data_IF_514437956537
#
_entry.id   IF_514437956537
#
_cell.length_a   1.000
_cell.length_b   1.000
_cell.length_c   1.000
_cell.angle_alpha   90.00
_cell.angle_beta   90.00
_cell.angle_gamma   90.00
#
_symmetry.space_group_name_H-M   'P 1'
#
loop_
_entity.id
_entity.type
_entity.pdbx_description
1 polymer ?
#
# COMPACT_ATOMS: atom_id res chain seq x y z
N UNK A 1 -52.68 17.60 14.72
CA UNK A 1 -52.10 16.16 14.13
C UNK A 1 -50.73 16.96 13.11
N UNK A 2 -50.67 18.37 12.17
CA UNK A 2 -49.39 19.12 12.13
C UNK A 2 -48.41 18.89 13.28
N UNK A 3 -48.18 19.38 14.38
CA UNK A 3 -47.60 19.17 15.10
C UNK A 3 -46.40 18.08 15.91
N UNK A 4 -47.40 17.06 16.19
CA UNK A 4 -47.02 15.86 16.03
C UNK A 4 -46.45 14.89 15.19
N UNK A 5 -46.44 15.32 13.91
CA UNK A 5 -46.30 14.88 12.59
C UNK A 5 -44.64 15.40 12.64
N UNK A 6 -44.63 16.87 12.65
CA UNK A 6 -43.38 17.68 12.78
C UNK A 6 -42.22 17.14 13.84
N UNK A 7 -42.91 16.71 15.21
CA UNK A 7 -41.86 16.04 15.88
C UNK A 7 -41.73 15.04 15.49
N UNK A 8 -42.04 13.85 15.36
CA UNK A 8 -41.91 12.67 14.35
C UNK A 8 -40.84 12.52 13.84
N UNK A 9 -40.98 13.88 12.81
CA UNK A 9 -39.94 13.50 11.91
C UNK A 9 -38.95 14.30 12.43
N UNK A 10 -38.54 15.43 12.81
CA UNK A 10 -37.48 15.66 13.43
C UNK A 10 -36.70 14.40 14.94
N UNK A 11 -37.52 13.64 15.07
CA UNK A 11 -36.98 12.39 16.01
C UNK A 11 -36.74 11.96 14.85
N UNK A 12 -37.03 11.31 13.91
CA UNK A 12 -36.55 10.50 13.19
C UNK A 12 -35.45 11.30 11.90
N UNK A 13 -35.33 12.35 12.15
CA UNK A 13 -34.23 13.18 11.64
C UNK A 13 -33.02 12.88 12.74
N UNK A 14 -33.02 13.53 13.99
CA UNK A 14 -32.19 13.24 14.81
C UNK A 14 -31.58 11.71 15.10
N UNK A 15 -32.72 10.59 14.94
CA UNK A 15 -32.06 8.96 15.43
C UNK A 15 -31.16 8.97 14.48
N UNK A 16 -31.36 9.29 12.77
CA UNK A 16 -30.30 9.30 12.07
C UNK A 16 -29.25 9.74 11.83
N UNK A 17 -29.20 10.83 12.36
CA UNK A 17 -27.96 11.72 12.62
C UNK A 17 -26.65 11.28 13.35
N UNK A 18 -27.52 10.85 14.43
CA UNK A 18 -26.67 9.93 15.60
C UNK A 18 -25.89 8.75 14.98
N UNK A 19 -27.56 7.53 14.24
CA UNK A 19 -26.62 6.73 13.65
C UNK A 19 -25.61 6.76 12.59
N UNK A 20 -26.09 7.86 12.00
CA UNK A 20 -25.04 8.49 11.05
C UNK A 20 -23.51 8.65 11.62
N UNK A 21 -23.56 9.42 12.48
CA UNK A 21 -22.22 9.87 13.14
C UNK A 21 -21.60 8.52 13.94
N UNK A 22 -22.48 7.33 14.58
CA UNK A 22 -21.58 6.66 15.14
C UNK A 22 -20.90 5.37 13.96
N UNK A 23 -21.78 5.50 12.84
CA UNK A 23 -21.32 4.67 11.65
C UNK A 23 -19.90 5.23 11.22
N UNK A 24 -20.13 6.71 10.86
CA UNK A 24 -19.35 7.50 10.39
C UNK A 24 -17.88 7.46 11.47
N UNK A 25 -18.20 7.46 12.21
CA UNK A 25 -16.68 7.03 13.38
C UNK A 25 -16.29 5.84 13.44
N UNK A 26 -16.93 4.91 13.48
CA UNK A 26 -16.46 3.30 13.24
C UNK A 26 -15.34 3.08 12.35
N UNK A 27 -15.84 4.24 10.91
CA UNK A 27 -14.45 3.77 9.69
C UNK A 27 -13.51 5.21 10.15
N UNK A 28 -13.64 5.87 10.60
CA UNK A 28 -12.48 6.76 10.48
C UNK A 28 -11.09 6.32 10.62
N UNK A 29 -10.42 4.69 11.84
CA UNK A 29 -9.76 4.42 12.41
C UNK A 29 -9.16 3.67 11.01
N UNK A 30 -10.32 3.11 9.93
CA UNK A 30 -9.97 2.75 8.41
C UNK A 30 -9.13 3.40 7.86
N UNK A 31 -10.45 4.71 7.39
CA UNK A 31 -9.83 5.88 6.47
C UNK A 31 -8.73 5.67 6.72
N UNK A 32 -8.15 6.84 7.76
CA UNK A 32 -6.79 7.10 8.30
C UNK A 32 -5.76 6.24 8.60
N UNK A 33 -6.22 4.89 8.94
CA UNK A 33 -5.17 3.95 9.05
C UNK A 33 -4.80 3.04 8.06
N UNK A 34 -5.56 3.14 7.24
CA UNK A 34 -5.03 2.82 5.72
C UNK A 34 -4.64 4.25 4.76
N UNK A 35 -4.80 5.03 4.60
CA UNK A 35 -3.67 6.11 4.12
C UNK A 35 -2.33 6.52 4.68
N UNK A 36 -2.40 6.23 5.59
CA UNK A 36 -1.27 6.52 6.81
C UNK A 36 -0.40 5.33 6.32
N UNK A 37 -0.67 3.88 6.66
CA UNK A 37 0.01 2.79 6.49
C UNK A 37 0.51 2.50 5.33
N UNK A 38 -0.57 2.95 3.97
CA UNK A 38 0.02 2.48 2.34
C UNK A 38 1.00 3.30 2.32
N UNK A 39 0.64 5.02 2.67
CA UNK A 39 1.59 6.16 2.14
C UNK A 39 2.91 6.18 2.55
N UNK A 40 3.04 5.43 4.06
CA UNK A 40 4.26 5.41 4.50
C UNK A 40 5.14 3.76 3.88
N UNK A 41 4.31 2.92 3.99
CA UNK A 41 5.23 2.12 3.26
C UNK A 41 5.20 2.18 1.15
N UNK A 42 4.72 2.99 0.86
CA UNK A 42 4.70 3.24 -0.09
C UNK A 42 6.37 4.44 -0.24
N UNK A 43 6.26 5.16 -0.22
CA UNK A 43 7.36 6.35 0.48
C UNK A 43 8.55 5.76 1.17
N UNK A 44 8.76 5.19 2.42
CA UNK A 44 9.91 4.51 3.11
C UNK A 44 10.40 3.23 2.72
N UNK A 45 9.67 2.45 2.17
CA UNK A 45 10.10 1.12 1.55
C UNK A 45 9.95 1.20 0.45
N UNK A 46 9.17 1.68 -0.81
CA UNK A 46 9.59 1.77 -1.96
C UNK A 46 10.30 2.72 -2.54
N UNK A 47 10.50 3.55 -1.90
CA UNK A 47 10.86 4.72 -2.22
C UNK A 47 10.05 5.47 -3.52
N UNK A 48 8.57 5.51 -3.40
CA UNK A 48 7.83 6.02 -4.25
C UNK A 48 7.11 8.02 -3.64
N UNK A 49 6.99 8.64 -5.09
CA UNK A 49 6.31 10.07 -4.79
C UNK A 49 5.45 9.39 -3.92
N UNK A 50 5.24 10.54 -2.99
CA UNK A 50 4.15 10.87 -1.81
C UNK A 50 2.82 10.80 -2.59
N UNK A 51 2.98 11.89 -3.70
CA UNK A 51 1.48 13.13 -4.47
C UNK A 51 1.05 11.84 -5.40
N UNK A 52 1.79 11.27 -6.29
CA UNK A 52 2.05 10.07 -6.99
C UNK A 52 0.70 8.84 -6.08
N UNK A 53 1.43 8.58 -4.96
CA UNK A 53 0.62 7.34 -4.29
C UNK A 53 -0.77 8.00 -3.81
N UNK A 54 -0.92 9.36 -3.51
CA UNK A 54 -2.01 9.65 -3.15
C UNK A 54 -3.29 9.50 -4.18
N UNK A 55 -2.36 10.07 -5.32
CA UNK A 55 -3.24 10.36 -6.52
C UNK A 55 -3.98 9.24 -7.30
N UNK A 56 -3.22 7.90 -6.96
CA UNK A 56 -3.46 6.30 -7.49
C UNK A 56 -3.78 5.50 -6.28
N UNK A 57 -3.03 5.49 -5.87
CA UNK A 57 -3.37 3.98 -4.88
C UNK A 57 -4.41 4.50 -3.54
N UNK A 58 -4.37 5.88 -3.10
CA UNK A 58 -5.47 6.16 -2.10
C UNK A 58 -6.57 6.78 -2.56
N UNK A 59 -6.94 7.33 -3.81
CA UNK A 59 -8.02 7.86 -4.18
C UNK A 59 -8.93 7.25 -4.72
N UNK A 60 -9.79 6.10 -3.58
CA UNK A 60 -10.66 5.66 -3.28
C UNK A 60 -11.40 5.69 -2.49
N UNK A 61 -13.09 5.41 -3.00
CA UNK A 61 -13.76 5.50 -1.62
C UNK A 61 -13.55 6.48 -0.55
N UNK A 62 -13.43 6.84 0.64
CA UNK A 62 -13.73 7.78 1.75
C UNK A 62 -12.23 8.17 1.74
N UNK A 63 -11.31 6.99 1.60
CA UNK A 63 -9.38 7.30 1.44
C UNK A 63 -8.89 8.64 0.99
N UNK A 64 -9.22 9.13 -0.32
CA UNK A 64 -9.13 10.32 -1.44
C UNK A 64 -9.66 11.47 -0.46
N UNK A 65 -10.23 11.56 0.29
CA UNK A 65 -10.46 12.63 1.22
C UNK A 65 -9.79 12.90 2.61
N UNK A 66 -8.95 11.89 2.56
CA UNK A 66 -8.10 11.83 4.19
C UNK A 66 -7.10 13.23 3.29
N UNK A 67 -6.30 13.87 4.56
CA UNK A 67 -5.17 14.81 4.32
C UNK A 67 -3.99 13.59 5.17
N UNK A 68 -2.75 14.12 4.42
CA UNK A 68 -1.63 13.64 4.96
C UNK A 68 -0.69 14.35 4.75
N UNK A 69 0.12 13.82 6.14
CA UNK A 69 1.36 14.46 6.63
C UNK A 69 2.63 13.81 6.51
N UNK A 70 3.57 13.97 5.31
CA UNK A 70 4.51 12.73 5.47
C UNK A 70 6.31 13.96 5.82
N UNK A 71 6.37 13.05 6.73
CA UNK A 71 7.75 13.69 7.51
C UNK A 71 8.60 12.50 7.35
N UNK A 72 9.62 13.30 6.77
CA UNK A 72 10.70 12.75 5.98
C UNK A 72 11.90 12.03 7.32
N UNK A 73 11.74 13.13 7.98
CA UNK A 73 13.22 13.18 8.76
C UNK A 73 13.17 12.32 9.89
N UNK A 74 11.92 12.58 10.48
CA UNK A 74 11.11 11.31 11.71
C UNK A 74 10.80 10.01 11.08
N UNK A 75 10.68 9.61 9.66
CA UNK A 75 9.93 9.08 8.88
C UNK A 75 8.30 8.57 9.40
N UNK A 76 7.82 9.52 9.19
CA UNK A 76 6.42 9.13 9.82
C UNK A 76 5.56 9.51 8.99
N UNK A 77 4.29 9.04 8.80
CA UNK A 77 3.02 9.46 7.89
C UNK A 77 1.87 9.71 9.24
N UNK A 78 1.49 11.08 8.62
CA UNK A 78 -0.02 11.37 9.44
C UNK A 78 -0.87 11.30 8.81
N UNK A 79 -2.08 10.66 8.89
CA UNK A 79 -3.31 10.79 8.06
C UNK A 79 -4.38 11.32 8.71
N UNK A 80 -5.56 11.97 8.17
CA UNK A 80 -6.26 12.78 8.98
C UNK A 80 -7.75 13.10 8.18
N UNK A 81 -8.65 12.68 9.08
CA UNK A 81 -10.11 12.84 8.14
C UNK A 81 -10.94 13.15 9.05
N UNK A 82 -12.04 14.19 8.63
CA UNK A 82 -13.34 14.41 10.07
C UNK A 82 -12.27 14.72 11.36
N UNK A 83 -12.62 14.47 12.47
CA UNK A 83 -12.31 14.23 13.58
C UNK A 83 -11.18 12.94 13.96
N UNK A 84 -10.82 12.10 12.54
CA UNK A 84 -9.93 10.78 12.92
C UNK A 84 -8.40 11.03 12.64
N UNK A 85 -7.80 10.54 13.49
CA UNK A 85 -6.28 10.42 13.16
C UNK A 85 -5.92 9.57 13.35
N UNK A 86 -4.85 9.12 12.60
CA UNK A 86 -3.59 7.76 12.52
C UNK A 86 -2.43 8.36 12.51
N UNK A 87 -1.20 7.59 12.68
CA UNK A 87 0.04 7.57 12.41
C UNK A 87 0.65 6.20 12.22
N UNK A 88 1.56 6.73 11.01
CA UNK A 88 2.62 5.49 10.86
C UNK A 88 4.12 5.61 11.11
N UNK A 89 4.88 4.94 11.12
CA UNK A 89 6.23 5.45 11.27
C UNK A 89 7.38 4.04 10.95
N UNK A 90 7.76 4.31 10.10
CA UNK A 90 9.40 3.73 9.55
C UNK A 90 10.12 2.93 10.57
N UNK A 91 10.37 1.76 10.31
CA UNK A 91 11.23 1.07 11.27
C UNK A 91 12.39 0.47 10.75
N UNK A 92 13.36 0.71 10.55
CA UNK A 92 14.52 0.14 10.00
C UNK A 92 14.57 -1.62 10.11
N UNK A 93 14.76 -2.04 9.49
CA UNK A 93 14.38 -3.70 9.15
C UNK A 93 12.60 -4.34 9.89
N UNK A 94 11.79 -3.53 10.59
CA UNK A 94 10.56 -3.42 10.54
C UNK A 94 9.18 -3.50 9.85
N UNK A 95 10.16 -2.13 9.02
CA UNK A 95 9.16 -1.62 8.18
C UNK A 95 8.19 -0.63 8.56
N UNK A 96 6.89 -0.38 8.02
CA UNK A 96 6.03 1.25 8.59
C UNK A 96 5.00 0.14 9.16
N UNK A 97 4.60 0.74 10.43
CA UNK A 97 3.89 -0.36 11.45
C UNK A 97 3.06 1.21 11.93
N UNK A 98 1.89 1.06 11.82
CA UNK A 98 0.31 1.55 12.36
C UNK A 98 0.65 1.56 14.03
N UNK A 99 1.03 3.01 14.20
CA UNK A 99 0.57 3.49 16.13
C UNK A 99 -0.60 2.79 16.63
N UNK A 100 -1.04 2.16 17.78
CA UNK A 100 -2.05 1.97 18.10
C UNK A 100 -1.97 1.33 19.51
N UNK A 101 -1.90 2.14 20.31
CA UNK A 101 -2.37 2.13 22.06
C UNK A 101 -1.10 1.44 22.10
N UNK A 102 0.05 2.19 21.34
CA UNK A 102 1.82 1.82 21.76
C UNK A 102 2.08 3.60 21.65
N UNK A 103 3.29 3.58 22.65
CA UNK A 103 4.16 4.88 22.65
C UNK A 103 5.15 4.46 20.97
N UNK A 104 5.45 5.44 20.50
CA UNK A 104 5.78 5.84 19.24
C UNK A 104 8.03 4.80 20.00
N UNK A 105 8.08 5.48 21.25
CA UNK A 105 9.26 5.52 21.76
C UNK A 105 9.64 4.13 22.07
N UNK A 106 8.63 3.40 22.74
CA UNK A 106 8.66 2.03 22.71
C UNK A 106 8.87 1.10 21.52
N UNK A 107 7.98 1.43 20.65
CA UNK A 107 8.73 1.04 19.23
C UNK A 107 9.89 0.66 18.69
N UNK A 108 10.45 1.97 18.63
CA UNK A 108 11.46 2.44 18.15
C UNK A 108 12.88 1.99 18.52
N UNK A 109 12.26 1.60 20.25
CA UNK A 109 13.25 0.72 20.96
C UNK A 109 13.86 -0.13 20.67
N UNK A 110 13.09 -0.95 19.92
CA UNK A 110 13.10 -2.65 19.38
C UNK A 110 14.13 -2.72 18.14
N UNK A 111 15.50 -2.97 18.27
CA UNK A 111 16.17 -3.51 17.68
C UNK A 111 16.10 -4.84 16.72
N UNK A 112 16.04 -4.56 15.38
CA UNK A 112 16.29 -5.78 14.37
C UNK A 112 17.25 -6.79 14.38
N UNK A 113 16.70 -8.42 14.97
CA UNK A 113 18.15 -8.29 15.10
C UNK A 113 18.79 -8.83 13.95
N UNK A 114 20.51 -8.75 14.44
CA UNK A 114 21.24 -8.70 13.08
C UNK A 114 21.69 -10.35 12.84
N UNK A 115 21.07 -10.52 11.46
CA UNK A 115 20.99 -11.31 10.44
C UNK A 115 22.58 -11.87 9.70
N UNK A 116 23.09 -13.31 9.52
CA UNK A 116 24.29 -13.15 9.40
C UNK A 116 24.33 -12.71 7.69
N UNK A 117 25.53 -11.86 7.12
CA UNK A 117 25.88 -11.48 5.75
C UNK A 117 25.14 -12.89 4.99
N UNK A 118 24.59 -12.63 3.47
CA UNK A 118 24.31 -13.94 2.90
C UNK A 118 26.12 -14.32 2.30
N UNK A 119 26.49 -15.76 2.47
CA UNK A 119 27.53 -16.60 2.16
C UNK A 119 27.91 -16.69 0.53
N UNK A 120 26.73 -15.99 -0.24
CA UNK A 120 26.88 -15.70 -1.35
C UNK A 120 26.66 -14.53 -1.88
N UNK A 121 27.40 -14.59 -3.55
CA UNK A 121 26.79 -13.44 -4.41
C UNK A 121 25.51 -13.37 -4.69
N UNK A 122 24.34 -12.63 -5.09
CA UNK A 122 23.11 -13.15 -5.67
C UNK A 122 23.65 -12.55 -7.09
N UNK A 123 24.55 -11.70 -7.63
CA UNK A 123 24.52 -11.08 -8.62
C UNK A 123 24.99 -11.86 -9.61
N UNK A 124 25.95 -13.15 -9.08
CA UNK A 124 27.03 -14.62 -10.12
C UNK A 124 26.03 -15.63 -9.66
N UNK A 125 25.35 -15.99 -8.69
CA UNK A 125 24.68 -16.92 -8.54
C UNK A 125 22.82 -17.49 -9.40
N UNK A 126 23.05 -18.46 -9.79
CA UNK A 126 21.50 -18.66 -10.42
C UNK A 126 20.15 -18.51 -9.32
N UNK A 127 19.52 -18.08 -10.45
CA UNK A 127 18.16 -18.47 -9.68
C UNK A 127 17.73 -19.53 -9.29
N UNK A 128 16.91 -19.79 -8.09
CA UNK A 128 16.58 -19.09 -7.23
C UNK A 128 17.35 -18.19 -6.50
N UNK A 129 18.47 -18.52 -5.91
CA UNK A 129 19.27 -18.15 -4.71
C UNK A 129 19.80 -16.75 -4.87
N UNK A 130 20.28 -16.82 -6.83
CA UNK A 130 20.54 -14.97 -6.73
C UNK A 130 20.19 -14.53 -8.32
N UNK A 131 20.18 -13.76 -8.70
CA UNK A 131 19.51 -12.78 -9.44
C UNK A 131 20.08 -13.58 -11.07
N UNK A 132 20.96 -14.39 -11.32
CA UNK A 132 21.05 -14.69 -12.79
C UNK A 132 19.88 -15.80 -12.71
N UNK A 133 19.19 -15.37 -13.97
CA UNK A 133 18.48 -16.23 -14.95
C UNK A 133 19.18 -17.43 -15.40
N UNK A 134 19.12 -18.39 -15.60
CA UNK A 134 19.33 -19.35 -16.30
C UNK A 134 18.84 -19.11 -18.04
N UNK A 135 19.61 -19.46 -18.84
CA UNK A 135 19.19 -19.54 -20.06
C UNK A 135 18.30 -20.44 -20.62
N UNK A 136 16.66 -20.12 -20.26
CA UNK A 136 16.14 -20.96 -20.46
C UNK A 136 15.16 -21.40 -21.75
N UNK A 137 15.44 -22.89 -22.04
CA UNK A 137 14.72 -23.44 -23.09
C UNK A 137 13.84 -24.09 -22.04
N UNK A 138 12.82 -23.39 -21.66
CA UNK A 138 11.47 -23.92 -20.75
C UNK A 138 10.30 -24.63 -21.60
N UNK A 139 10.22 -24.23 -22.91
CA UNK A 139 9.75 -24.48 -24.09
C UNK A 139 8.26 -23.62 -24.28
N UNK A 140 8.44 -22.89 -23.32
CA UNK A 140 6.91 -21.61 -23.04
C UNK A 140 7.31 -20.37 -24.47
N UNK A 141 6.21 -19.97 -25.25
CA UNK A 141 6.29 -19.04 -25.57
C UNK A 141 6.33 -17.58 -24.92
N UNK A 142 7.38 -17.31 -24.80
CA UNK A 142 7.89 -15.71 -24.36
C UNK A 142 7.27 -14.71 -24.99
N UNK A 143 6.89 -14.67 -26.25
CA UNK A 143 6.65 -13.72 -27.15
C UNK A 143 5.11 -13.15 -26.59
N UNK A 144 4.12 -14.60 -26.97
CA UNK A 144 2.60 -14.55 -26.19
C UNK A 144 2.68 -13.85 -24.92
N UNK A 145 3.69 -14.37 -23.93
CA UNK A 145 3.81 -13.88 -22.88
C UNK A 145 3.73 -12.42 -22.69
N UNK A 146 4.66 -11.84 -23.36
CA UNK A 146 5.41 -10.55 -23.20
C UNK A 146 3.99 -9.76 -23.60
N UNK A 147 3.15 -10.28 -24.51
CA UNK A 147 1.99 -9.10 -25.18
C UNK A 147 1.33 -8.98 -23.95
N UNK A 148 0.62 -10.28 -23.40
CA UNK A 148 -0.25 -10.40 -22.10
C UNK A 148 0.14 -9.19 -21.10
N UNK A 149 1.84 -9.36 -20.70
CA UNK A 149 2.57 -8.43 -20.02
C UNK A 149 2.27 -7.35 -20.38
N UNK A 150 2.21 -6.66 -21.85
CA UNK A 150 2.13 -5.65 -21.96
C UNK A 150 0.53 -4.95 -21.81
N UNK A 151 -0.25 -5.94 -22.49
CA UNK A 151 -1.57 -6.02 -22.19
C UNK A 151 -2.14 -5.54 -20.84
N UNK A 152 -1.66 -6.15 -19.79
CA UNK A 152 -1.97 -6.02 -18.42
C UNK A 152 -0.94 -5.26 -17.80
N UNK A 153 -0.08 -4.55 -18.35
CA UNK A 153 0.34 -3.10 -17.33
C UNK A 153 0.71 -1.65 -18.63
N UNK A 154 0.54 -2.14 -19.72
CA UNK A 154 0.78 -0.79 -20.15
C UNK A 154 -0.63 0.03 -20.82
N UNK A 155 -1.25 -0.80 -21.43
CA UNK A 155 -3.18 -1.04 -21.48
C UNK A 155 -3.88 -1.20 -20.66
N UNK A 156 -3.73 -1.43 -19.25
CA UNK A 156 -4.64 -1.66 -18.14
C UNK A 156 -5.75 -2.65 -18.35
N UNK A 157 -5.20 -3.92 -19.38
CA UNK A 157 -6.07 -4.44 -20.25
C UNK A 157 -7.91 -5.39 -19.38
N UNK A 158 -7.08 -5.53 -17.79
CA UNK A 158 -8.14 -6.18 -17.16
C UNK A 158 -9.14 -4.61 -16.47
N UNK A 159 -8.79 -3.62 -16.83
CA UNK A 159 -9.83 -2.65 -16.08
C UNK A 159 -8.66 -1.53 -14.83
N UNK A 160 -7.46 -2.56 -14.53
CA UNK A 160 -6.53 -2.63 -13.16
C UNK A 160 -5.71 -1.48 -13.45
N UNK A 161 -4.84 -1.62 -12.61
CA UNK A 161 -3.42 -0.19 -12.77
C UNK A 161 -2.71 -1.58 -12.04
N UNK A 162 -1.68 -2.17 -12.80
CA UNK A 162 -0.89 -3.16 -12.54
C UNK A 162 0.58 -2.35 -12.18
N UNK A 163 0.87 -2.43 -11.13
CA UNK A 163 2.69 -1.79 -11.05
C UNK A 163 3.70 -2.76 -11.68
N UNK A 164 3.36 -4.16 -11.56
CA UNK A 164 4.53 -4.97 -12.14
C UNK A 164 3.49 -6.20 -12.24
N UNK A 165 4.46 -7.01 -13.50
CA UNK A 165 3.66 -8.39 -14.08
C UNK A 165 4.63 -9.65 -13.75
N UNK A 166 5.10 -10.38 -13.62
CA UNK A 166 5.58 -11.24 -13.53
C UNK A 166 5.13 -13.12 -14.12
N UNK A 167 5.23 -13.96 -15.01
CA UNK A 167 5.39 -15.28 -14.78
C UNK A 167 6.67 -16.04 -14.58
N UNK A 168 6.44 -16.76 -13.76
CA UNK A 168 7.54 -17.81 -13.50
C UNK A 168 6.65 -19.10 -14.12
N UNK A 169 7.57 -19.94 -14.68
CA UNK A 169 7.47 -21.51 -15.46
C UNK A 169 8.70 -22.28 -14.57
N UNK A 170 7.74 -23.27 -14.48
CA UNK A 170 8.90 -24.30 -14.07
C UNK A 170 10.23 -23.65 -13.21
N UNK A 171 9.56 -23.07 -12.28
CA UNK A 171 10.21 -21.87 -11.07
C UNK A 171 11.72 -20.94 -11.92
N UNK A 172 11.72 -20.91 -13.18
CA UNK A 172 12.19 -19.92 -14.13
C UNK A 172 11.27 -19.04 -14.12
N UNK A 173 12.03 -17.87 -13.68
CA UNK A 173 11.19 -15.64 -14.16
C UNK A 173 11.53 -16.11 -15.78
N UNK A 174 10.28 -16.16 -16.58
CA UNK A 174 10.49 -16.29 -17.65
C UNK A 174 9.75 -14.99 -18.95
N UNK A 175 9.14 -13.99 -17.86
CA UNK A 175 8.84 -13.17 -18.30
C UNK A 175 8.46 -11.78 -16.97
N UNK A 176 9.02 -10.50 -17.19
CA UNK A 176 8.72 -9.53 -16.29
C UNK A 176 8.40 -8.12 -17.21
N UNK A 177 7.53 -7.88 -16.26
CA UNK A 177 7.08 -6.00 -16.84
C UNK A 177 6.92 -5.10 -15.64
N UNK A 178 7.07 -3.76 -16.00
CA UNK A 178 7.04 -2.93 -14.77
C UNK A 178 6.30 -1.92 -14.94
N UNK A 179 5.78 -0.87 -14.52
CA UNK A 179 4.75 0.21 -14.67
C UNK A 179 5.89 1.14 -14.72
N UNK A 180 5.88 2.33 -15.22
CA UNK A 180 6.53 3.29 -14.94
C UNK A 180 6.49 4.10 -13.96
N UNK A 181 8.30 4.48 -13.27
CA UNK A 181 8.44 4.61 -12.45
C UNK A 181 8.83 3.12 -10.94
N UNK A 182 8.23 2.15 -11.66
CA UNK A 182 8.64 0.51 -10.72
C UNK A 182 9.61 -0.19 -11.81
N UNK A 183 10.74 -0.46 -11.23
CA UNK A 183 11.48 -1.38 -11.30
C UNK A 183 12.23 -2.90 -10.68
N UNK A 184 12.85 -3.90 -10.64
CA UNK A 184 13.03 -4.85 -10.22
C UNK A 184 13.95 -5.14 -8.96
N UNK A 185 13.62 -3.48 -8.71
CA UNK A 185 14.64 -2.96 -7.58
C UNK A 185 13.71 -2.68 -6.25
N UNK A 186 12.35 -2.01 -6.71
CA UNK A 186 11.24 -1.72 -6.70
C UNK A 186 10.29 -2.58 -5.18
N UNK A 187 10.27 -2.27 -4.09
CA UNK A 187 9.75 -3.00 -3.08
C UNK A 187 8.20 -2.63 -3.33
N UNK A 188 7.21 -3.29 -3.65
CA UNK A 188 5.98 -3.56 -4.03
C UNK A 188 5.23 -4.06 -3.00
#
# INVERSE_FOLDING_TARGET
MKKKVAISFSVLLLTGLIWGGFYINSLLPIVTGYAAKNLSSAVFISGRNAEDVEALDLNFSLIRFASNEVDTINKRVTSRFLWGKSVAIYREGFGCTLLRDVEEDALRSLQFPEMPPLTYNQDTTLWPLGNVIPDSITGIDRKQLQQVASDLVDKAAYGGHAFSFMVVHKGIPVVEKYNKGINASTRL
#
